data_IF_285030422304
#
_entry.id   IF_285030422304
#
_cell.length_a   1.000
_cell.length_b   1.000
_cell.length_c   1.000
_cell.angle_alpha   90.00
_cell.angle_beta   90.00
_cell.angle_gamma   90.00
#
_symmetry.space_group_name_H-M   'P 1'
#
loop_
_entity.id
_entity.type
_entity.pdbx_description
1 polymer ?
#
# COMPACT_ATOMS: atom_id res chain seq x y z
N UNK A 1 7.36 79.73 -23.49
CA UNK A 1 6.52 78.41 -23.44
C UNK A 1 6.89 77.40 -23.87
N UNK A 2 7.48 76.41 -22.77
CA UNK A 2 7.99 75.01 -22.77
C UNK A 2 7.02 74.42 -22.23
N UNK A 3 6.32 73.01 -22.59
CA UNK A 3 5.10 72.42 -21.70
C UNK A 3 5.73 71.46 -21.96
N UNK A 4 6.16 71.17 -20.42
CA UNK A 4 6.90 70.02 -19.95
C UNK A 4 5.43 68.81 -19.29
N UNK A 5 5.35 67.83 -20.56
CA UNK A 5 4.69 66.41 -20.63
C UNK A 5 4.93 65.55 -19.41
N UNK A 6 4.59 65.70 -18.03
CA UNK A 6 5.04 64.28 -17.03
C UNK A 6 4.66 62.99 -17.46
N UNK A 7 5.15 62.52 -17.90
CA UNK A 7 4.26 60.74 -18.09
C UNK A 7 4.51 60.13 -17.04
N UNK A 8 3.43 59.79 -16.17
CA UNK A 8 3.75 58.51 -15.01
C UNK A 8 3.28 57.43 -15.54
N UNK A 9 4.38 56.71 -15.20
CA UNK A 9 4.65 54.90 -15.89
C UNK A 9 3.91 54.40 -14.72
N UNK A 10 2.49 54.16 -14.50
CA UNK A 10 1.91 53.05 -13.52
C UNK A 10 2.91 51.88 -13.72
N UNK A 11 3.85 51.50 -12.74
CA UNK A 11 4.15 49.87 -12.25
C UNK A 11 3.15 49.00 -11.82
N UNK A 12 2.63 48.15 -12.21
CA UNK A 12 1.55 48.01 -11.91
C UNK A 12 2.19 46.04 -11.60
N UNK A 13 2.83 46.13 -10.20
CA UNK A 13 3.59 44.65 -9.74
C UNK A 13 2.04 43.94 -9.08
N UNK A 14 2.41 43.05 -10.55
CA UNK A 14 1.68 41.57 -10.42
C UNK A 14 1.86 40.82 -9.38
N UNK A 15 1.81 40.91 -8.48
CA UNK A 15 1.93 39.48 -7.67
C UNK A 15 1.49 38.22 -8.21
N UNK A 16 2.18 37.62 -8.28
CA UNK A 16 2.02 36.30 -8.82
C UNK A 16 1.60 34.89 -7.62
N UNK A 17 1.02 34.90 -6.99
CA UNK A 17 0.51 33.77 -5.73
C UNK A 17 0.62 32.45 -6.47
N UNK A 18 2.11 32.15 -6.58
CA UNK A 18 1.69 30.49 -6.60
C UNK A 18 1.55 29.69 -5.54
N UNK A 19 0.75 28.77 -5.47
CA UNK A 19 0.22 27.69 -4.38
C UNK A 19 1.44 27.06 -4.41
N UNK A 20 1.79 27.53 -3.17
CA UNK A 20 3.02 26.43 -2.70
C UNK A 20 2.49 24.71 -2.68
N UNK A 21 2.83 24.30 -3.26
CA UNK A 21 2.35 22.34 -3.09
C UNK A 21 2.33 22.18 -1.51
N UNK A 22 1.37 21.85 -0.85
CA UNK A 22 1.24 21.31 0.54
C UNK A 22 1.64 20.22 0.71
N UNK A 23 2.64 19.65 1.04
CA UNK A 23 3.23 18.54 1.59
C UNK A 23 3.17 18.27 2.40
N UNK A 24 2.57 18.85 3.41
CA UNK A 24 2.34 17.96 4.87
C UNK A 24 0.79 17.57 4.58
N UNK A 25 -0.31 17.94 4.68
CA UNK A 25 -1.79 17.73 4.60
C UNK A 25 -1.84 15.62 3.91
N UNK A 26 -1.00 15.43 2.87
CA UNK A 26 -1.05 13.63 2.37
C UNK A 26 -0.46 13.15 3.69
N UNK A 27 0.95 13.34 4.10
CA UNK A 27 1.51 12.53 5.25
C UNK A 27 0.27 12.54 6.54
N UNK A 28 -0.40 13.51 6.83
CA UNK A 28 -0.86 13.13 7.97
C UNK A 28 -2.04 12.30 8.23
N UNK A 29 -2.93 12.75 6.61
CA UNK A 29 -4.23 12.08 6.08
C UNK A 29 -3.28 10.30 6.24
N UNK A 30 -2.27 9.77 5.81
CA UNK A 30 -1.85 8.51 5.48
C UNK A 30 -1.71 8.07 6.43
N UNK A 31 -1.13 9.05 8.04
CA UNK A 31 -0.76 8.40 9.25
C UNK A 31 -2.21 7.99 9.76
N UNK A 32 -3.31 8.87 9.90
CA UNK A 32 -4.66 8.26 10.35
C UNK A 32 -5.31 7.52 9.52
N UNK A 33 -5.00 7.02 8.08
CA UNK A 33 -4.98 5.65 7.54
C UNK A 33 -4.97 5.05 8.27
N UNK A 34 -3.38 4.54 8.10
CA UNK A 34 -2.83 3.71 8.40
C UNK A 34 -3.32 3.15 10.55
N UNK A 35 -3.63 3.96 11.04
CA UNK A 35 -3.99 3.82 12.72
C UNK A 35 -5.36 2.97 12.36
N UNK A 36 -6.20 3.53 11.40
CA UNK A 36 -7.47 3.43 11.38
C UNK A 36 -7.43 1.67 10.57
N UNK A 37 -6.46 1.56 9.82
CA UNK A 37 -6.08 0.36 9.66
C UNK A 37 -5.41 -0.83 10.21
N UNK A 38 -5.10 -0.35 11.38
CA UNK A 38 -4.36 -0.94 12.54
C UNK A 38 -5.40 -2.09 12.96
N UNK A 39 -6.48 -1.13 13.93
CA UNK A 39 -7.84 -1.91 13.98
C UNK A 39 -8.37 -3.02 13.06
N UNK A 40 -7.89 -3.16 12.34
CA UNK A 40 -8.47 -3.95 11.08
C UNK A 40 -7.34 -5.46 10.78
N UNK A 41 -6.00 -5.18 11.22
CA UNK A 41 -5.12 -6.18 10.91
C UNK A 41 -5.43 -7.83 11.75
N UNK A 42 -6.13 -7.87 12.52
CA UNK A 42 -6.31 -8.75 13.16
C UNK A 42 -7.06 -9.99 11.91
N UNK A 43 -8.42 -9.16 11.63
CA UNK A 43 -9.23 -9.78 10.19
C UNK A 43 -8.55 -9.93 9.10
N UNK A 44 -7.53 -9.79 9.14
CA UNK A 44 -6.41 -10.12 7.80
C UNK A 44 -5.42 -10.77 8.27
N UNK A 45 -4.63 -11.07 9.26
CA UNK A 45 -4.22 -11.89 9.14
C UNK A 45 -4.76 -13.50 9.14
N UNK A 46 -6.25 -13.30 10.16
CA UNK A 46 -7.34 -14.61 9.76
C UNK A 46 -7.43 -14.70 8.68
N UNK A 47 -8.10 -13.80 7.68
CA UNK A 47 -8.16 -14.02 6.37
C UNK A 47 -7.12 -14.97 5.87
N UNK A 48 -5.85 -13.99 5.96
CA UNK A 48 -4.47 -14.98 5.20
C UNK A 48 -4.57 -16.03 5.56
N UNK A 49 -4.44 -16.66 6.70
CA UNK A 49 -4.22 -18.05 7.50
C UNK A 49 -5.40 -18.75 6.87
N UNK A 50 -6.51 -18.35 7.30
CA UNK A 50 -7.23 -19.62 6.22
C UNK A 50 -7.10 -20.02 4.60
N UNK A 51 -7.07 -18.37 3.74
CA UNK A 51 -6.85 -19.04 2.46
C UNK A 51 -5.37 -19.55 2.51
N UNK A 52 -4.20 -19.86 3.25
CA UNK A 52 -3.29 -20.67 3.13
C UNK A 52 -3.09 -21.91 4.06
N UNK A 53 -3.71 -21.88 4.64
CA UNK A 53 -4.26 -22.94 5.50
C UNK A 53 -3.11 -23.04 6.68
N UNK A 54 -2.86 -22.10 6.96
CA UNK A 54 -2.08 -21.59 8.04
C UNK A 54 -2.68 -21.24 9.76
N UNK A 55 -1.83 -21.17 10.87
CA UNK A 55 -2.32 -20.59 11.86
C UNK A 55 -2.14 -19.29 11.85
N UNK A 56 -2.73 -18.18 12.45
CA UNK A 56 -2.54 -17.25 12.93
C UNK A 56 -1.10 -16.43 13.14
N UNK A 57 -0.69 -17.04 13.77
CA UNK A 57 0.68 -16.91 14.36
C UNK A 57 1.96 -17.15 13.18
N UNK A 58 1.46 -17.61 12.21
CA UNK A 58 2.83 -18.08 11.11
C UNK A 58 2.26 -16.75 9.92
N UNK A 59 1.31 -16.15 10.29
CA UNK A 59 0.83 -14.69 9.53
C UNK A 59 1.61 -13.40 10.05
N UNK A 60 2.21 -12.55 9.36
CA UNK A 60 2.42 -11.48 9.69
C UNK A 60 1.91 -10.53 8.85
N UNK A 61 0.86 -9.49 9.20
CA UNK A 61 0.41 -8.34 8.12
C UNK A 61 0.96 -6.73 8.66
N UNK A 62 1.30 -6.23 7.78
CA UNK A 62 1.57 -4.28 8.07
C UNK A 62 0.78 -3.76 7.08
N UNK A 63 0.66 -2.73 7.10
CA UNK A 63 0.30 -1.90 5.83
C UNK A 63 0.52 -0.54 6.31
N UNK A 64 0.78 0.24 4.81
CA UNK A 64 0.66 1.59 5.49
C UNK A 64 -0.32 2.22 4.14
N UNK A 65 -0.38 3.47 4.20
CA UNK A 65 -1.80 3.88 3.55
C UNK A 65 -1.76 3.31 1.78
N UNK A 66 -0.89 3.00 1.05
CA UNK A 66 -1.25 2.51 0.01
C UNK A 66 -1.22 0.87 -0.10
N UNK A 67 -0.63 0.62 0.56
CA UNK A 67 -0.14 -1.23 0.70
C UNK A 67 -0.18 -2.08 2.04
N UNK A 68 -0.67 -3.16 1.39
CA UNK A 68 -0.90 -4.28 2.51
C UNK A 68 0.32 -5.21 2.48
N UNK A 69 0.98 -5.62 3.75
CA UNK A 69 2.37 -6.23 3.24
C UNK A 69 1.99 -7.80 4.25
N UNK A 70 2.17 -9.14 3.44
CA UNK A 70 1.76 -10.44 4.56
C UNK A 70 2.92 -11.41 4.40
N UNK A 71 3.61 -11.29 5.55
CA UNK A 71 4.55 -12.38 5.58
C UNK A 71 4.11 -13.93 5.93
N UNK A 72 4.49 -14.49 5.44
CA UNK A 72 3.81 -16.02 5.89
C UNK A 72 4.82 -16.85 6.08
N UNK A 73 5.54 -16.89 7.33
CA UNK A 73 6.53 -17.17 7.84
C UNK A 73 6.65 -19.40 8.19
N UNK A 74 7.97 -19.09 7.76
CA UNK A 74 8.21 -21.28 7.70
C UNK A 74 6.91 -21.39 7.41
N UNK A 75 6.77 -21.04 6.29
CA UNK A 75 5.51 -21.82 5.04
C UNK A 75 6.55 -23.43 4.94
N UNK A 76 5.74 -24.32 4.50
CA UNK A 76 6.07 -25.38 4.16
C UNK A 76 6.29 -25.37 2.78
N UNK A 77 5.52 -24.36 2.14
CA UNK A 77 6.00 -24.16 0.60
C UNK A 77 7.73 -23.64 0.17
N UNK A 78 8.19 -22.93 1.44
CA UNK A 78 9.62 -22.42 1.32
C UNK A 78 10.57 -23.35 0.45
N UNK A 79 10.14 -24.56 0.35
CA UNK A 79 11.09 -25.75 -0.42
C UNK A 79 10.02 -25.97 -1.38
N UNK A 80 9.33 -25.52 -1.63
CA UNK A 80 8.23 -26.01 -3.01
C UNK A 80 9.13 -25.02 -4.25
N UNK A 81 8.01 -25.55 -5.21
CA UNK A 81 8.66 -24.29 -6.93
C UNK A 81 7.81 -23.20 -6.42
N UNK A 82 8.29 -22.15 -7.21
CA UNK A 82 7.77 -20.92 -7.13
C UNK A 82 6.41 -20.69 -7.84
N UNK A 83 6.13 -21.89 -8.70
CA UNK A 83 4.58 -21.85 -9.14
C UNK A 83 3.41 -22.53 -7.78
N UNK A 84 3.66 -23.42 -7.21
CA UNK A 84 2.81 -23.80 -5.95
C UNK A 84 2.87 -22.42 -4.85
N UNK A 85 3.93 -21.53 -4.70
CA UNK A 85 3.57 -20.37 -4.43
C UNK A 85 3.45 -19.29 -4.73
N UNK A 86 3.21 -19.12 -6.16
CA UNK A 86 2.63 -18.59 -6.63
C UNK A 86 0.74 -18.79 -6.69
N UNK A 87 0.52 -19.61 -6.54
CA UNK A 87 -1.03 -20.09 -6.49
C UNK A 87 -1.22 -20.40 -5.17
N UNK A 88 -1.08 -20.25 -4.13
CA UNK A 88 -0.72 -19.79 -2.65
C UNK A 88 -1.16 -18.69 -2.71
N UNK A 89 0.21 -17.61 -2.97
CA UNK A 89 -0.02 -16.13 -2.68
C UNK A 89 -1.41 -15.58 -3.40
N UNK A 90 -2.08 -16.36 -4.43
CA UNK A 90 -2.62 -15.42 -5.42
C UNK A 90 -3.81 -15.76 -4.51
N UNK A 91 -4.44 -16.88 -3.79
CA UNK A 91 -5.78 -17.63 -3.46
C UNK A 91 -5.49 -16.50 -2.46
N UNK A 92 -4.26 -16.19 -1.19
CA UNK A 92 -4.23 -15.22 0.02
C UNK A 92 -4.78 -13.92 -0.48
N UNK A 93 -4.04 -13.07 -1.45
CA UNK A 93 -4.21 -12.36 -2.09
C UNK A 93 -5.87 -11.92 -2.73
N UNK A 94 -6.44 -12.71 -3.41
CA UNK A 94 -7.52 -12.66 -3.26
C UNK A 94 -8.50 -12.77 -1.92
N UNK A 95 -8.46 -13.33 -0.83
CA UNK A 95 -8.70 -13.35 0.22
C UNK A 95 -8.45 -11.95 0.74
N UNK A 96 -7.65 -11.50 1.23
CA UNK A 96 -6.88 -9.81 1.35
C UNK A 96 -7.88 -8.94 0.44
N UNK A 97 -7.93 -9.18 -0.60
CA UNK A 97 -8.55 -8.11 -1.47
C UNK A 97 -10.31 -7.82 -1.12
N UNK A 98 -10.96 -9.28 -0.63
CA UNK A 98 -12.21 -9.55 -0.26
C UNK A 98 -12.17 -9.03 1.00
N UNK A 99 -11.54 -9.15 1.87
CA UNK A 99 -11.66 -8.51 3.18
C UNK A 99 -11.36 -7.02 3.81
N UNK A 100 -10.71 -6.27 2.10
CA UNK A 100 -10.80 -5.15 2.26
C UNK A 100 -11.27 -4.15 1.03
N UNK A 101 -12.12 -5.18 0.65
CA UNK A 101 -13.30 -4.45 -0.19
C UNK A 101 -13.98 -3.69 0.42
N UNK A 102 -14.46 -2.80 -0.39
CA UNK A 102 -15.72 -1.86 0.41
C UNK A 102 -15.46 -0.96 1.49
N UNK A 103 -14.14 -1.27 2.31
CA UNK A 103 -13.89 -0.44 3.57
C UNK A 103 -12.76 1.00 3.52
N UNK A 104 -13.33 1.81 3.96
CA UNK A 104 -13.11 2.93 3.76
C UNK A 104 -11.26 3.10 4.01
N UNK A 105 -11.27 2.30 5.45
CA UNK A 105 -9.51 2.51 5.81
C UNK A 105 -8.45 2.22 4.59
N UNK A 106 -9.11 1.07 3.68
CA UNK A 106 -8.16 0.52 2.33
C UNK A 106 -8.72 1.06 1.05
N UNK A 107 -9.48 1.99 1.24
CA UNK A 107 -10.05 2.80 -0.53
C UNK A 107 -8.58 3.28 -1.08
N UNK A 108 -7.16 3.76 -0.33
CA UNK A 108 -6.29 4.02 -0.76
C UNK A 108 -5.25 2.95 -1.49
N UNK A 109 -5.36 1.90 -0.86
CA UNK A 109 -4.63 0.43 -0.99
C UNK A 109 -4.47 0.15 -2.45
N UNK A 110 -3.48 0.13 -3.59
CA UNK A 110 -3.18 -0.20 -4.73
C UNK A 110 -2.74 -1.14 -5.01
N UNK A 111 -2.17 -1.92 -4.11
CA UNK A 111 -0.54 -2.84 -3.76
C UNK A 111 -1.18 -4.20 -2.56
N UNK A 112 -1.03 -5.32 -3.01
CA UNK A 112 -0.73 -6.37 -2.09
C UNK A 112 0.44 -7.35 -2.10
N UNK A 113 1.17 -7.49 -1.27
CA UNK A 113 2.72 -7.87 -1.12
C UNK A 113 2.79 -9.20 -0.06
N UNK A 114 3.07 -10.07 -1.00
CA UNK A 114 2.83 -11.36 -0.42
C UNK A 114 4.48 -12.44 0.07
N UNK A 115 4.67 -12.11 1.05
CA UNK A 115 6.16 -12.74 1.25
C UNK A 115 6.47 -14.06 1.74
N UNK A 116 7.09 -14.53 1.54
CA UNK A 116 7.46 -16.34 1.96
C UNK A 116 8.97 -16.08 2.65
N UNK A 117 8.69 -16.01 3.92
CA UNK A 117 9.81 -16.21 5.19
C UNK A 117 10.36 -17.09 5.85
N UNK A 118 11.65 -17.38 6.10
CA UNK A 118 12.26 -17.91 6.99
C UNK A 118 13.14 -17.29 8.25
N UNK A 119 12.97 -18.16 9.26
CA UNK A 119 13.57 -17.46 10.47
C UNK A 119 12.24 -16.76 11.04
N UNK A 120 12.64 -16.04 12.01
CA UNK A 120 12.18 -15.31 13.07
C UNK A 120 12.84 -14.03 13.50
N UNK A 121 12.58 -12.55 13.59
CA UNK A 121 13.36 -11.47 13.96
C UNK A 121 14.14 -11.32 12.84
N UNK A 122 15.44 -10.89 13.39
CA UNK A 122 16.14 -10.15 13.15
C UNK A 122 17.42 -11.36 11.92
N UNK A 123 16.82 -12.89 11.98
CA UNK A 123 17.21 -13.90 11.22
C UNK A 123 16.45 -14.35 10.05
N UNK A 124 14.98 -13.22 10.20
CA UNK A 124 14.35 -13.84 9.43
C UNK A 124 14.65 -13.32 7.41
N UNK A 125 14.57 -14.08 6.53
CA UNK A 125 14.85 -14.07 5.06
C UNK A 125 14.08 -14.03 4.17
N UNK A 126 13.45 -13.47 3.26
CA UNK A 126 12.85 -13.19 2.42
C UNK A 126 12.98 -14.38 1.43
N UNK A 127 12.45 -15.70 0.92
CA UNK A 127 12.80 -16.36 -0.10
C UNK A 127 11.92 -16.37 -1.53
N UNK A 128 10.91 -15.48 -1.43
CA UNK A 128 10.81 -14.98 -2.35
C UNK A 128 9.39 -14.49 -2.37
N UNK A 129 9.28 -12.97 -2.59
CA UNK A 129 7.87 -12.22 -3.14
C UNK A 129 7.31 -12.30 -3.86
N UNK A 130 5.90 -11.96 -3.84
CA UNK A 130 4.88 -12.01 -4.85
C UNK A 130 4.37 -10.37 -4.68
N UNK A 131 3.81 -9.75 -6.07
CA UNK A 131 3.23 -8.59 -5.74
C UNK A 131 1.96 -8.91 -6.66
N UNK A 132 0.84 -8.29 -6.17
CA UNK A 132 -0.76 -7.97 -6.64
C UNK A 132 -1.11 -6.55 -6.66
N UNK A 133 -1.20 -6.27 -8.23
CA UNK A 133 -1.49 -4.73 -7.83
C UNK A 133 -3.32 -4.57 -8.44
N UNK A 134 -4.31 -3.94 -7.79
CA UNK A 134 -5.48 -3.68 -7.91
C UNK A 134 -5.99 -2.96 -9.14
N UNK A 135 -7.18 -4.10 -9.70
CA UNK A 135 -7.75 -3.67 -10.77
C UNK A 135 -8.46 -2.29 -10.92
N UNK A 136 -9.36 -1.86 -12.07
CA UNK A 136 -10.55 -1.01 -11.91
C UNK A 136 -11.11 -2.00 -11.42
N UNK A 137 -11.84 -3.26 -11.72
CA UNK A 137 -12.76 -4.03 -11.07
C UNK A 137 -12.68 -4.18 -9.69
N UNK A 138 -11.54 -3.38 -8.80
CA UNK A 138 -11.32 -3.85 -7.27
C UNK A 138 -10.32 -4.77 -6.88
N UNK A 139 -10.35 -6.29 -8.18
CA UNK A 139 -9.69 -7.24 -7.33
C UNK A 139 -7.85 -6.23 -7.55
N UNK A 140 -7.38 -8.01 -7.25
CA UNK A 140 -5.91 -7.79 -7.13
C UNK A 140 -5.39 -9.46 -7.71
N UNK A 141 -4.45 -8.50 -8.57
CA UNK A 141 -3.78 -9.65 -9.59
C UNK A 141 -2.48 -9.58 -9.53
N UNK A 142 -1.63 -10.95 -9.70
CA UNK A 142 -0.21 -10.62 -10.33
C UNK A 142 0.02 -10.16 -11.37
N UNK A 143 0.82 -9.18 -12.03
CA UNK A 143 1.50 -8.91 -13.13
C UNK A 143 2.83 -9.71 -12.93
N UNK A 144 3.03 -10.30 -13.99
CA UNK A 144 3.80 -11.47 -14.37
C UNK A 144 4.31 -10.69 -15.88
N UNK A 145 5.86 -10.41 -15.48
CA UNK A 145 6.60 -8.69 -16.18
C UNK A 145 7.21 -10.83 -17.49
#
# INVERSE_FOLDING_TARGET
>A
MKSAFAVAVLLTLAVVSHPMPVWGADAASDSEQVKRQAVLIPNLQQAAASAGGYTVSSIKVESTAHQVTIDVINSKLNTASAADRNAEASAIASAIGKAIGGKSEFSAVVTIHIDYVTGLGNAAKIVQGFVFNKNPDGTFKSHQS
#
